data_IF_544970494545
#
_entry.id   IF_544970494545
#
_cell.length_a   1.000
_cell.length_b   1.000
_cell.length_c   1.000
_cell.angle_alpha   90.00
_cell.angle_beta   90.00
_cell.angle_gamma   90.00
#
_symmetry.space_group_name_H-M   'P 1'
#
loop_
_entity.id
_entity.type
_entity.pdbx_description
1 polymer ?
#
# COMPACT_ATOMS: atom_id res chain seq x y z
N UNK A 1 -28.20 5.05 9.98
CA UNK A 1 -27.69 5.21 9.17
C UNK A 1 -26.49 4.20 9.11
N UNK A 2 -26.37 3.50 8.53
CA UNK A 2 -25.56 2.04 8.30
C UNK A 2 -24.17 2.53 7.93
N UNK A 3 -23.28 2.56 8.93
CA UNK A 3 -21.82 2.95 8.84
C UNK A 3 -20.94 1.68 8.11
N UNK A 4 -21.05 1.54 7.17
CA UNK A 4 -20.76 0.34 6.02
C UNK A 4 -18.76 0.77 6.94
N UNK A 5 -18.59 -0.64 7.08
CA UNK A 5 -16.67 -0.50 7.00
C UNK A 5 -16.71 -0.36 6.14
N UNK A 6 -16.10 0.44 5.57
CA UNK A 6 -15.21 0.49 4.80
C UNK A 6 -13.94 0.42 4.49
N UNK A 7 -13.46 -1.16 3.94
CA UNK A 7 -12.42 -1.59 3.69
C UNK A 7 -11.93 -0.51 2.84
N UNK A 8 -10.29 -0.26 3.45
CA UNK A 8 -10.04 0.80 2.94
C UNK A 8 -9.56 0.42 1.34
N UNK A 9 -9.88 1.06 0.34
CA UNK A 9 -9.12 0.96 -0.70
C UNK A 9 -8.14 0.96 -1.01
N UNK A 10 -7.28 0.18 -1.62
CA UNK A 10 -5.86 0.91 -2.23
C UNK A 10 -5.47 1.81 -2.57
N UNK A 11 -6.25 2.63 -3.49
CA UNK A 11 -6.67 4.04 -4.06
C UNK A 11 -6.20 5.25 -2.49
N UNK A 12 -7.12 4.93 -1.60
CA UNK A 12 -7.43 5.61 -0.94
C UNK A 12 -6.43 5.57 -0.04
N UNK A 13 -5.76 4.28 0.18
CA UNK A 13 -4.64 4.09 0.85
C UNK A 13 -3.26 5.11 0.15
N UNK A 14 -3.45 4.77 -1.11
CA UNK A 14 -2.38 5.35 -1.93
C UNK A 14 -2.62 6.79 -1.81
N UNK A 15 -3.65 8.03 -1.81
CA UNK A 15 -3.78 8.79 -1.49
C UNK A 15 -3.12 9.55 -0.18
N UNK A 16 -3.72 8.79 0.62
CA UNK A 16 -3.59 9.33 1.93
C UNK A 16 -1.78 9.47 2.46
N UNK A 17 -1.30 8.03 1.62
CA UNK A 17 0.19 8.24 1.92
C UNK A 17 0.87 9.25 1.65
N UNK A 18 0.35 9.42 0.19
CA UNK A 18 1.01 10.51 -0.53
C UNK A 18 1.18 12.14 -0.09
N UNK A 19 -0.53 12.58 0.98
CA UNK A 19 -0.85 13.82 1.23
C UNK A 19 0.48 13.64 3.15
N UNK A 20 0.60 12.38 3.12
CA UNK A 20 1.62 12.20 4.64
C UNK A 20 3.08 12.19 4.23
N UNK A 21 3.58 12.37 2.68
CA UNK A 21 4.52 12.17 2.42
C UNK A 21 4.87 13.78 1.91
N UNK A 22 3.68 14.34 1.96
CA UNK A 22 3.92 15.82 1.37
C UNK A 22 3.84 16.75 2.38
N UNK A 23 3.31 16.74 3.74
CA UNK A 23 3.53 17.06 4.97
C UNK A 23 4.36 17.13 5.76
N UNK A 24 5.34 15.91 5.45
CA UNK A 24 6.53 16.00 6.22
C UNK A 24 7.18 16.41 5.26
N UNK A 25 7.36 16.61 4.29
CA UNK A 25 8.11 17.36 3.33
C UNK A 25 8.02 19.13 3.52
N UNK A 26 7.20 19.42 3.62
CA UNK A 26 6.56 20.85 3.97
C UNK A 26 7.90 20.89 5.31
N UNK A 27 8.34 19.95 5.95
CA UNK A 27 9.03 20.60 7.15
C UNK A 27 8.70 21.50 8.25
N UNK A 28 7.29 22.57 8.18
CA UNK A 28 6.61 23.09 9.19
C UNK A 28 5.82 21.61 10.74
N UNK A 29 5.98 20.73 9.92
CA UNK A 29 5.17 19.66 10.74
C UNK A 29 5.41 19.64 12.42
N UNK A 30 5.31 19.74 13.69
CA UNK A 30 5.93 19.84 15.05
C UNK A 30 6.34 18.50 15.02
N UNK A 31 7.45 18.27 15.62
CA UNK A 31 8.06 16.70 16.21
C UNK A 31 7.12 15.44 16.16
N UNK A 32 6.42 15.43 17.20
CA UNK A 32 5.05 14.67 17.85
C UNK A 32 4.10 14.51 16.92
N UNK A 33 4.16 15.40 16.28
CA UNK A 33 2.82 15.00 14.81
C UNK A 33 3.71 14.39 13.49
N UNK A 34 5.18 14.73 13.55
CA UNK A 34 5.51 13.89 12.37
C UNK A 34 6.34 12.60 12.83
N UNK A 35 5.95 12.35 14.20
CA UNK A 35 6.38 10.82 14.09
C UNK A 35 5.17 10.38 14.16
N UNK A 36 3.61 10.71 14.09
CA UNK A 36 2.11 10.23 14.14
C UNK A 36 1.81 9.83 12.74
N UNK A 37 2.34 10.67 11.40
CA UNK A 37 2.68 10.90 10.27
C UNK A 37 3.33 9.88 9.51
N UNK A 38 4.64 9.69 10.45
CA UNK A 38 5.50 8.24 9.72
C UNK A 38 5.23 7.12 10.34
N UNK A 39 4.51 6.98 11.18
CA UNK A 39 4.24 5.37 11.61
C UNK A 39 2.87 5.11 10.65
N UNK A 40 1.57 6.11 10.58
CA UNK A 40 0.38 6.25 9.79
C UNK A 40 1.20 5.83 8.29
N UNK A 41 2.78 6.63 7.38
CA UNK A 41 2.83 5.95 6.13
C UNK A 41 2.98 4.92 6.34
N UNK A 42 4.00 4.50 7.52
CA UNK A 42 4.30 3.32 7.33
C UNK A 42 3.51 1.80 7.23
N UNK A 43 2.36 2.16 7.57
CA UNK A 43 1.11 1.24 8.06
C UNK A 43 0.93 1.27 6.43
N UNK A 44 0.11 2.66 6.01
CA UNK A 44 -0.32 2.66 4.62
C UNK A 44 0.93 1.75 3.48
N UNK A 45 1.78 2.26 3.85
CA UNK A 45 2.79 1.77 2.68
C UNK A 45 2.59 0.28 2.58
N UNK A 46 3.12 -0.30 3.86
CA UNK A 46 3.37 -2.17 4.20
C UNK A 46 1.54 -2.08 3.73
N UNK A 47 0.69 -1.38 3.91
CA UNK A 47 -0.96 -2.12 3.38
C UNK A 47 -1.07 -2.18 1.51
N UNK A 48 -0.71 -1.15 1.28
CA UNK A 48 -0.06 -1.02 -0.41
C UNK A 48 0.43 -2.18 -0.93
N UNK A 49 1.50 -2.51 -0.12
CA UNK A 49 2.47 -3.33 -0.77
C UNK A 49 2.00 -4.83 -0.39
N UNK A 50 1.48 -5.07 0.61
CA UNK A 50 0.73 -6.32 0.82
C UNK A 50 -0.64 -6.25 -0.22
N UNK A 51 -1.12 -5.48 -0.63
CA UNK A 51 -2.10 -5.99 -1.39
C UNK A 51 -1.82 -5.74 -2.89
N UNK A 52 -0.58 -5.27 -3.25
CA UNK A 52 -0.05 -5.39 -4.58
C UNK A 52 0.31 -7.01 -4.87
N UNK A 53 1.08 -7.43 -3.94
CA UNK A 53 1.61 -8.59 -3.58
C UNK A 53 0.60 -9.88 -3.58
N UNK A 54 -0.78 -9.40 -3.15
CA UNK A 54 -1.99 -10.10 -3.14
C UNK A 54 -2.02 -10.07 -4.47
N UNK A 55 -2.69 -9.00 -5.47
CA UNK A 55 -3.20 -9.23 -6.61
C UNK A 55 -2.31 -9.84 -7.35
N UNK A 56 -1.09 -9.96 -7.78
CA UNK A 56 0.24 -10.72 -8.18
C UNK A 56 0.23 -11.77 -8.04
N UNK A 57 -0.01 -12.24 -6.86
CA UNK A 57 0.20 -14.11 -6.10
C UNK A 57 -1.34 -14.68 -6.74
N UNK A 58 -2.31 -13.81 -6.92
CA UNK A 58 -3.77 -14.07 -7.58
C UNK A 58 -3.42 -13.75 -8.93
N UNK A 59 -2.72 -13.17 -10.07
CA UNK A 59 -2.42 -13.52 -11.15
C UNK A 59 -1.04 -14.56 -11.76
N UNK A 60 -0.42 -14.77 -10.86
CA UNK A 60 0.43 -15.85 -11.24
C UNK A 60 -0.44 -17.08 -10.72
N UNK A 61 -1.40 -17.46 -10.10
CA UNK A 61 -2.26 -18.39 -9.67
C UNK A 61 -2.72 -18.83 -10.90
N UNK A 62 -3.96 -18.01 -11.71
CA UNK A 62 -4.22 -18.03 -12.40
C UNK A 62 -3.86 -18.78 -14.01
N UNK A 63 -2.59 -17.54 -13.62
CA UNK A 63 -1.81 -18.12 -15.33
C UNK A 63 -1.23 -19.76 -15.22
N UNK A 64 -0.64 -20.06 -14.17
CA UNK A 64 -0.31 -21.03 -13.70
C UNK A 64 -1.70 -22.28 -13.66
N UNK A 65 -2.61 -21.95 -13.78
CA UNK A 65 -3.75 -23.10 -14.19
C UNK A 65 -4.08 -23.14 -15.57
N UNK A 66 -3.62 -22.20 -15.99
CA UNK A 66 -3.92 -22.20 -17.48
C UNK A 66 -2.48 -22.38 -18.47
N UNK A 67 -1.72 -23.14 -17.67
CA UNK A 67 -0.52 -24.24 -18.72
C UNK A 67 0.68 -23.02 -19.13
N UNK A 68 0.55 -21.49 -19.08
CA UNK A 68 2.29 -20.45 -19.43
C UNK A 68 2.40 -19.98 -18.10
N UNK A 69 3.88 -19.73 -18.23
CA UNK A 69 5.13 -20.13 -17.20
C UNK A 69 4.49 -18.34 -16.07
N UNK A 70 5.18 -18.90 -14.83
CA UNK A 70 4.86 -18.27 -13.83
C UNK A 70 5.55 -16.62 -14.39
N UNK A 71 4.75 -15.62 -13.75
CA UNK A 71 5.47 -14.23 -14.05
C UNK A 71 6.93 -14.42 -12.69
N UNK A 72 8.26 -14.69 -13.25
CA UNK A 72 9.74 -14.33 -12.68
C UNK A 72 9.29 -12.76 -12.37
N UNK A 73 8.88 -12.47 -11.52
CA UNK A 73 9.29 -11.35 -10.56
C UNK A 73 10.93 -11.67 -10.40
N UNK A 74 11.48 -11.86 -11.32
CA UNK A 74 13.11 -11.45 -10.19
C UNK A 74 13.34 -10.26 -9.20
N UNK A 75 12.93 -10.80 -8.08
CA UNK A 75 13.30 -9.82 -7.00
C UNK A 75 14.97 -9.90 -6.93
N UNK A 76 15.51 -8.81 -7.43
CA UNK A 76 16.83 -9.06 -7.50
C UNK A 76 17.68 -8.51 -5.85
N UNK A 77 18.18 -9.37 -6.07
CA UNK A 77 19.29 -9.21 -4.70
C UNK A 77 19.73 -7.60 -4.08
#
# INVERSE_FOLDING_TARGET
>A
MAKSKEELSFETAMEQLEEIVEKLEEGEVPLEKALEFYQKGMDLSKYCHDTLQKAENQLTKMMTDEGEKAFDLDEGE
#
